data_IF_490857542965
#
_entry.id   IF_490857542965
#
_cell.length_a   1.000
_cell.length_b   1.000
_cell.length_c   1.000
_cell.angle_alpha   90.00
_cell.angle_beta   90.00
_cell.angle_gamma   90.00
#
_symmetry.space_group_name_H-M   'P 1'
#
loop_
_entity.id
_entity.type
_entity.pdbx_description
1 polymer ?
#
# COMPACT_ATOMS: atom_id res chain seq x y z
N UNK A 1 1.85 14.88 -8.91
CA UNK A 1 2.53 15.43 -8.10
C UNK A 1 3.05 14.81 -7.11
N UNK A 2 2.52 13.51 -6.04
CA UNK A 2 2.32 13.49 -4.90
C UNK A 2 4.14 12.08 -5.42
N UNK A 3 4.25 11.34 -6.76
CA UNK A 3 4.87 10.29 -7.54
C UNK A 3 6.30 11.37 -7.02
N UNK A 4 6.33 12.54 -7.18
CA UNK A 4 7.48 13.60 -7.60
C UNK A 4 8.07 13.78 -5.88
N UNK A 5 6.89 13.66 -4.88
CA UNK A 5 7.31 14.10 -3.67
C UNK A 5 7.91 12.53 -3.09
N UNK A 6 7.56 11.69 -3.20
CA UNK A 6 8.10 10.14 -3.08
C UNK A 6 9.53 10.46 -4.08
N UNK A 7 9.42 10.89 -4.54
CA UNK A 7 11.08 10.49 -5.84
C UNK A 7 11.92 11.46 -5.13
N UNK A 8 11.45 12.77 -4.64
CA UNK A 8 12.26 13.88 -3.32
C UNK A 8 13.11 13.06 -2.55
N UNK A 9 12.20 12.06 -1.87
CA UNK A 9 12.27 11.74 -0.60
C UNK A 9 13.53 10.09 -0.72
N UNK A 10 12.98 9.46 -2.10
CA UNK A 10 13.95 8.18 -2.03
C UNK A 10 14.66 8.28 -3.35
N UNK A 11 15.54 9.16 -3.79
CA UNK A 11 15.85 9.99 -4.77
C UNK A 11 17.54 8.94 -4.23
N UNK A 12 17.95 8.04 -5.16
CA UNK A 12 19.37 7.02 -4.94
C UNK A 12 19.97 6.88 -6.14
N UNK A 13 21.25 5.85 -6.01
CA UNK A 13 22.12 5.49 -7.10
C UNK A 13 21.41 4.47 -7.87
N UNK A 14 21.55 4.55 -9.23
CA UNK A 14 21.02 3.24 -10.26
C UNK A 14 22.30 2.37 -10.31
N UNK A 15 21.57 0.72 -9.99
CA UNK A 15 22.71 -0.36 -9.68
C UNK A 15 22.42 -1.11 -10.63
N UNK A 16 23.19 -2.20 -11.28
CA UNK A 16 22.81 -3.35 -12.12
C UNK A 16 21.70 -4.27 -11.96
N UNK A 17 21.59 -4.01 -11.01
CA UNK A 17 19.80 -4.74 -10.56
C UNK A 17 18.57 -4.42 -10.61
N UNK A 18 19.05 -3.11 -10.84
CA UNK A 18 17.98 -1.94 -11.08
C UNK A 18 16.82 -2.44 -11.87
N UNK A 19 17.13 -2.77 -13.19
CA UNK A 19 15.82 -2.62 -13.91
C UNK A 19 15.12 -3.73 -13.32
N UNK A 20 15.75 -5.35 -13.18
CA UNK A 20 15.12 -6.22 -12.61
C UNK A 20 14.20 -6.08 -11.50
N UNK A 21 14.80 -5.30 -10.51
CA UNK A 21 13.94 -5.19 -9.19
C UNK A 21 12.97 -4.02 -9.55
N UNK A 22 13.03 -3.27 -10.20
CA UNK A 22 11.98 -2.51 -10.74
C UNK A 22 10.80 -2.86 -11.95
N UNK A 23 10.79 -3.90 -12.15
CA UNK A 23 9.80 -4.27 -13.25
C UNK A 23 9.07 -5.44 -12.41
N UNK A 24 9.77 -5.96 -11.63
CA UNK A 24 9.16 -7.02 -10.36
C UNK A 24 8.15 -6.08 -9.20
N UNK A 25 8.98 -4.67 -9.20
CA UNK A 25 7.64 -4.06 -8.34
C UNK A 25 6.84 -3.53 -8.83
N UNK A 26 6.87 -3.32 -10.10
CA UNK A 26 5.88 -2.83 -11.03
C UNK A 26 4.99 -3.86 -11.05
N UNK A 27 5.24 -5.15 -11.26
CA UNK A 27 4.05 -6.10 -11.50
C UNK A 27 3.27 -6.36 -10.23
N UNK A 28 3.80 -6.27 -9.02
CA UNK A 28 3.54 -6.21 -7.60
C UNK A 28 2.80 -4.90 -7.67
N UNK A 29 2.89 -3.76 -7.91
CA UNK A 29 1.98 -2.78 -7.81
C UNK A 29 0.24 -2.96 -8.50
N UNK A 30 0.99 -3.37 -9.97
CA UNK A 30 -0.21 -3.54 -10.97
C UNK A 30 -0.99 -4.53 -10.28
N UNK A 31 -0.43 -5.62 -9.79
CA UNK A 31 -1.36 -6.48 -9.09
C UNK A 31 -2.16 -6.53 -7.28
N UNK A 32 -1.48 -5.42 -6.93
CA UNK A 32 -1.77 -4.53 -5.92
C UNK A 32 -3.03 -3.67 -6.00
N UNK A 33 -2.62 -3.09 -7.17
CA UNK A 33 -4.09 -2.09 -7.76
C UNK A 33 -5.26 -3.10 -7.93
N UNK A 34 -4.81 -3.81 -8.96
CA UNK A 34 -6.06 -4.99 -9.40
C UNK A 34 -6.52 -5.11 -8.64
N UNK A 35 -6.22 -6.10 -7.09
CA UNK A 35 -6.68 -6.55 -6.18
C UNK A 35 -7.76 -5.61 -5.47
N UNK A 36 -6.71 -4.21 -5.04
CA UNK A 36 -7.90 -3.11 -4.36
C UNK A 36 -8.99 -2.62 -4.91
N UNK A 37 -9.19 -2.23 -6.67
CA UNK A 37 -9.96 -2.32 -7.23
C UNK A 37 -11.07 -3.39 -7.25
N UNK A 38 -10.79 -4.73 -7.71
CA UNK A 38 -11.80 -5.76 -7.29
C UNK A 38 -12.55 -5.96 -6.58
N UNK A 39 -11.92 -5.90 -5.21
CA UNK A 39 -12.44 -5.41 -3.69
C UNK A 39 -13.70 -4.60 -3.64
N UNK A 40 -13.20 -3.32 -3.90
CA UNK A 40 -14.22 -2.30 -3.81
C UNK A 40 -15.07 -2.57 -4.81
N UNK A 41 -15.01 -2.90 -5.42
CA UNK A 41 -16.03 -3.34 -6.74
C UNK A 41 -16.82 -4.19 -6.90
N UNK A 42 -16.74 -5.44 -6.02
CA UNK A 42 -17.64 -6.72 -5.59
C UNK A 42 -17.77 -5.98 -4.25
N UNK A 43 -17.45 -5.47 -3.15
CA UNK A 43 -18.10 -5.06 -2.25
C UNK A 43 -19.52 -3.85 -2.41
N UNK A 44 -19.15 -3.22 -3.40
CA UNK A 44 -20.11 -2.28 -4.08
C UNK A 44 -21.28 -2.96 -4.73
N UNK A 45 -21.04 -4.24 -5.77
CA UNK A 45 -21.89 -4.93 -6.63
C UNK A 45 -23.24 -5.67 -5.48
N UNK A 46 -22.17 -6.43 -4.63
CA UNK A 46 -22.99 -7.58 -4.21
C UNK A 46 -23.23 -6.95 -2.72
N UNK A 47 -23.52 -5.61 -2.60
CA UNK A 47 -24.80 -4.76 -1.19
C UNK A 47 -23.96 -5.73 0.12
N UNK A 48 -22.74 -6.27 0.32
CA UNK A 48 -22.15 -6.66 1.09
C UNK A 48 -21.72 -5.81 2.66
N UNK A 49 -22.80 -5.84 3.27
CA UNK A 49 -22.93 -4.60 4.20
C UNK A 49 -21.96 -4.67 5.36
N UNK A 50 -20.91 -5.39 5.62
CA UNK A 50 -20.17 -6.39 6.13
C UNK A 50 -18.38 -6.79 5.87
N UNK A 51 -17.84 -6.20 5.60
CA UNK A 51 -16.48 -6.52 4.76
C UNK A 51 -15.94 -7.30 5.82
N UNK A 52 -15.83 -7.50 7.42
CA UNK A 52 -14.97 -8.63 8.31
C UNK A 52 -15.88 -9.75 7.51
N UNK A 53 -17.04 -9.55 7.39
CA UNK A 53 -16.96 -11.22 7.27
C UNK A 53 -16.60 -11.54 6.03
N UNK A 54 -16.45 -10.97 4.97
CA UNK A 54 -15.71 -11.44 3.89
C UNK A 54 -13.97 -11.10 3.52
N UNK A 55 -13.56 -10.59 3.87
CA UNK A 55 -11.97 -10.06 4.38
C UNK A 55 -11.35 -12.05 4.64
N UNK A 56 -11.77 -13.03 5.14
CA UNK A 56 -11.05 -13.73 5.35
C UNK A 56 -10.64 -14.64 4.02
N UNK A 57 -11.54 -14.79 2.86
CA UNK A 57 -11.33 -15.06 1.40
C UNK A 57 -10.52 -14.56 0.93
N UNK A 58 -9.96 -13.39 0.90
CA UNK A 58 -8.23 -12.76 0.68
C UNK A 58 -7.35 -13.80 0.97
N UNK A 59 -7.28 -14.22 2.43
CA UNK A 59 -6.15 -15.13 2.57
C UNK A 59 -6.43 -16.59 2.01
N UNK A 60 -7.65 -17.06 1.79
CA UNK A 60 -7.86 -17.82 1.01
C UNK A 60 -7.09 -18.39 -0.04
N UNK A 61 -7.41 -17.10 -1.32
CA UNK A 61 -6.75 -16.94 -2.48
C UNK A 61 -5.06 -16.63 -2.50
N UNK A 62 -4.84 -16.04 -1.03
CA UNK A 62 -3.39 -15.72 -1.06
C UNK A 62 -2.50 -17.14 -0.90
N UNK A 63 -3.06 -17.71 -0.04
CA UNK A 63 -2.59 -18.98 0.55
C UNK A 63 -2.55 -20.33 -0.66
N UNK A 64 -3.44 -19.78 -1.48
CA UNK A 64 -3.78 -21.05 -3.03
C UNK A 64 -2.24 -20.75 -3.50
N UNK A 65 -2.01 -19.19 -3.78
CA UNK A 65 -1.19 -18.83 -4.79
C UNK A 65 0.08 -19.00 -4.36
N UNK A 66 -0.01 -18.95 -2.81
CA UNK A 66 1.94 -19.42 -2.35
C UNK A 66 1.90 -20.35 -2.10
N UNK A 67 0.85 -21.10 -2.06
CA UNK A 67 1.37 -22.78 -1.74
C UNK A 67 1.51 -23.54 -3.16
N UNK A 68 1.10 -23.00 -4.46
CA UNK A 68 1.53 -23.18 -5.51
C UNK A 68 3.04 -22.79 -5.33
N UNK A 69 3.22 -21.37 -5.14
CA UNK A 69 4.59 -21.12 -5.38
C UNK A 69 5.80 -21.68 -4.35
N UNK A 70 4.92 -22.21 -3.58
CA UNK A 70 5.83 -22.84 -2.64
C UNK A 70 6.21 -24.37 -3.10
N UNK A 71 5.29 -24.75 -3.36
CA UNK A 71 5.76 -26.20 -4.61
C UNK A 71 6.66 -26.31 -5.18
N UNK A 72 6.62 -24.89 -5.93
CA UNK A 72 7.43 -24.92 -6.77
C UNK A 72 8.50 -24.68 -6.94
N UNK A 73 9.16 -23.47 -6.29
CA UNK A 73 10.39 -23.03 -5.46
C UNK A 73 10.53 -22.67 -3.91
N UNK A 74 9.85 -23.59 -3.07
CA UNK A 74 9.82 -23.53 -2.04
C UNK A 74 11.21 -24.49 -1.40
N UNK A 75 11.68 -24.18 -0.21
CA UNK A 75 12.84 -25.15 0.50
C UNK A 75 12.34 -25.76 1.56
N UNK A 76 11.93 -26.57 1.71
CA UNK A 76 11.72 -27.54 3.45
C UNK A 76 12.16 -27.13 4.15
N UNK A 77 13.91 -27.03 4.04
CA UNK A 77 14.79 -27.16 5.05
C UNK A 77 14.98 -25.69 5.88
N UNK A 78 14.33 -24.79 5.32
CA UNK A 78 13.85 -22.98 5.85
C UNK A 78 12.57 -23.23 6.71
N UNK A 79 11.73 -24.16 7.04
CA UNK A 79 10.54 -24.58 7.87
C UNK A 79 10.83 -24.39 9.46
N UNK A 80 12.16 -24.88 9.90
CA UNK A 80 12.26 -24.95 10.71
C UNK A 80 12.91 -23.72 11.61
N UNK A 81 12.10 -22.79 12.36
CA UNK A 81 11.87 -21.23 12.28
C UNK A 81 12.67 -21.68 13.61
N UNK A 82 13.01 -20.55 14.55
CA UNK A 82 13.30 -19.95 15.45
C UNK A 82 12.45 -19.33 16.39
N UNK A 83 11.95 -19.05 17.50
CA UNK A 83 11.18 -18.69 18.28
C UNK A 83 10.97 -16.99 17.48
N UNK A 84 12.01 -16.46 17.66
CA UNK A 84 12.24 -14.62 16.64
C UNK A 84 11.48 -14.89 15.59
N UNK A 85 12.01 -15.96 15.10
CA UNK A 85 11.57 -15.68 13.02
C UNK A 85 9.67 -16.36 13.04
N UNK A 86 9.46 -16.80 14.51
CA UNK A 86 7.89 -17.31 14.76
C UNK A 86 7.21 -15.77 14.63
N UNK A 87 7.68 -15.38 16.22
CA UNK A 87 7.32 -14.73 16.37
C UNK A 87 6.90 -13.09 14.98
N UNK A 88 7.85 -12.86 14.73
CA UNK A 88 7.89 -12.38 13.32
C UNK A 88 7.00 -12.44 12.31
N UNK A 89 6.66 -14.05 12.03
CA UNK A 89 6.04 -14.37 10.84
C UNK A 89 4.46 -14.23 11.60
N UNK A 90 4.11 -14.08 13.18
CA UNK A 90 2.58 -14.08 13.84
C UNK A 90 2.66 -12.61 13.73
N UNK A 91 3.57 -11.52 13.43
CA UNK A 91 3.42 -10.31 13.47
C UNK A 91 3.29 -9.57 11.97
N UNK A 92 3.97 -10.08 11.22
CA UNK A 92 3.39 -10.18 9.77
C UNK A 92 2.21 -10.35 9.38
N UNK A 93 2.25 -11.51 9.60
CA UNK A 93 0.55 -12.62 9.29
C UNK A 93 -0.74 -11.60 10.21
N UNK A 94 -0.49 -11.60 11.13
CA UNK A 94 -1.79 -10.79 11.90
C UNK A 94 -1.56 -9.31 12.11
N UNK A 95 -0.68 -8.81 12.10
CA UNK A 95 -0.76 -7.33 12.12
C UNK A 95 -0.51 -6.81 11.11
N UNK A 96 0.89 -6.58 10.60
CA UNK A 96 1.44 -6.09 8.95
C UNK A 96 0.04 -6.73 7.83
N UNK A 97 -0.23 -7.98 8.07
CA UNK A 97 -1.36 -8.06 6.84
C UNK A 97 -2.59 -8.24 7.27
N UNK A 98 -2.92 -9.40 8.19
CA UNK A 98 -4.33 -9.08 8.98
C UNK A 98 -5.10 -7.57 8.96
N UNK A 99 -4.16 -7.04 9.97
CA UNK A 99 -4.97 -5.74 10.26
C UNK A 99 -4.36 -4.87 9.66
N UNK A 100 -3.43 -4.57 8.59
CA UNK A 100 -3.11 -3.45 7.99
C UNK A 100 -3.95 -3.82 6.58
N UNK A 101 -3.96 -4.88 5.87
CA UNK A 101 -4.57 -4.90 4.85
C UNK A 101 -6.27 -4.76 5.22
N UNK A 102 -6.67 -5.01 5.98
CA UNK A 102 -8.40 -4.82 6.26
C UNK A 102 -8.46 -3.60 6.36
N UNK A 103 -7.49 -3.06 7.22
CA UNK A 103 -7.81 -1.46 7.65
C UNK A 103 -7.29 -0.49 6.21
N UNK A 104 -6.69 -0.59 5.18
CA UNK A 104 -6.03 -0.36 4.25
C UNK A 104 -7.16 -0.51 3.08
N UNK A 105 -8.08 -1.47 2.93
CA UNK A 105 -8.71 -2.00 1.62
C UNK A 105 -10.11 -1.15 2.23
N UNK A 106 -11.04 -1.20 3.34
CA UNK A 106 -11.47 -0.22 4.16
C UNK A 106 -11.34 1.00 3.63
N UNK A 107 -10.44 1.70 3.83
CA UNK A 107 -9.75 3.19 3.32
C UNK A 107 -10.24 2.98 2.36
N UNK A 108 -9.60 1.99 1.12
CA UNK A 108 -9.62 2.45 -0.30
C UNK A 108 -11.27 2.21 -0.53
N UNK A 109 -11.77 1.55 0.07
CA UNK A 109 -13.53 1.67 -0.04
C UNK A 109 -14.32 2.84 -0.15
N UNK A 110 -13.80 3.98 1.35
CA UNK A 110 -14.19 5.75 1.38
C UNK A 110 -13.42 6.49 0.89
N UNK A 111 -12.64 6.33 -0.49
CA UNK A 111 -12.30 7.52 -0.90
C UNK A 111 -12.14 7.20 -2.42
N UNK A 112 -11.52 8.41 -3.41
CA UNK A 112 -11.70 7.66 -4.40
C UNK A 112 -10.00 7.63 -5.00
N UNK A 113 -9.98 6.60 -6.02
CA UNK A 113 -9.10 6.54 -6.46
C UNK A 113 -7.94 7.49 -6.64
N UNK A 114 -7.74 8.88 -7.08
CA UNK A 114 -6.73 9.63 -7.14
C UNK A 114 -6.64 9.94 -5.68
N UNK A 115 -7.18 10.16 -4.28
CA UNK A 115 -7.11 9.98 -2.95
C UNK A 115 -5.80 8.90 -2.51
N UNK A 116 -6.51 7.43 -2.99
CA UNK A 116 -5.57 6.94 -2.51
C UNK A 116 -4.48 6.21 -3.12
N UNK A 117 -4.35 6.90 -4.53
CA UNK A 117 -3.16 7.25 -5.10
C UNK A 117 -1.76 7.63 -4.11
N UNK A 118 -2.58 8.95 -3.93
CA UNK A 118 -2.06 9.90 -3.30
C UNK A 118 -1.01 9.35 -2.14
N UNK A 119 -2.06 8.51 -1.19
CA UNK A 119 -2.10 8.15 -0.04
C UNK A 119 -1.12 7.16 -0.03
N UNK A 120 -1.10 6.11 -1.15
CA UNK A 120 0.03 5.32 -1.49
C UNK A 120 1.72 6.11 -1.62
N UNK A 121 1.94 6.92 -1.98
CA UNK A 121 3.30 7.57 -1.83
C UNK A 121 3.16 8.07 -0.43
N UNK A 122 1.79 8.36 0.27
CA UNK A 122 2.43 9.04 1.63
C UNK A 122 2.97 8.11 2.58
N UNK A 123 2.73 6.96 2.13
CA UNK A 123 3.14 5.50 3.72
C UNK A 123 4.79 5.79 3.36
N UNK A 124 5.13 6.42 2.18
CA UNK A 124 6.92 6.37 2.06
C UNK A 124 7.41 7.24 3.48
N UNK A 125 6.99 8.85 3.55
CA UNK A 125 7.62 9.47 5.05
C UNK A 125 7.08 9.10 6.39
N UNK A 126 5.90 8.22 6.05
CA UNK A 126 5.28 7.90 7.43
C UNK A 126 5.92 6.75 7.72
N UNK A 127 6.78 5.60 6.65
CA UNK A 127 7.47 4.41 7.41
C UNK A 127 8.66 5.28 7.69
N UNK A 128 9.46 6.22 7.63
CA UNK A 128 10.40 7.09 7.24
C UNK A 128 10.14 7.61 8.79
N UNK A 129 9.69 8.47 9.16
CA UNK A 129 9.06 8.55 10.46
C UNK A 129 8.99 7.56 11.75
N UNK A 130 8.58 6.88 11.41
CA UNK A 130 8.26 5.54 12.12
C UNK A 130 9.75 5.05 12.74
N UNK A 131 10.09 4.78 11.26
CA UNK A 131 11.87 4.28 11.80
C UNK A 131 13.08 5.27 12.51
N UNK A 132 12.65 6.57 12.56
CA UNK A 132 13.57 7.76 12.78
C UNK A 132 13.13 8.15 14.42
N UNK A 133 11.61 7.92 14.79
CA UNK A 133 11.13 7.90 16.53
C UNK A 133 11.02 6.85 17.02
N UNK A 134 11.23 5.63 16.68
CA UNK A 134 11.62 4.55 17.13
C UNK A 134 12.88 3.59 17.42
N UNK A 135 13.30 4.14 16.17
CA UNK A 135 14.54 3.10 15.95
C UNK A 135 15.78 3.96 15.81
N UNK A 136 15.31 5.48 15.88
CA UNK A 136 16.48 6.46 16.04
C UNK A 136 17.30 6.33 14.65
N UNK A 137 16.97 6.20 13.33
CA UNK A 137 17.74 5.93 12.34
C UNK A 137 17.97 7.36 11.66
N UNK A 138 19.30 7.48 11.45
CA UNK A 138 18.99 8.96 10.54
C UNK A 138 18.45 8.74 9.37
N UNK A 139 17.87 9.85 9.06
CA UNK A 139 16.96 10.15 7.84
C UNK A 139 17.47 11.62 7.02
N UNK A 140 18.06 11.74 6.09
CA UNK A 140 17.44 13.05 5.54
C UNK A 140 16.29 14.21 5.56
N UNK A 141 16.49 14.75 6.66
CA UNK A 141 15.34 15.06 7.10
C UNK A 141 14.55 16.57 5.92
N UNK A 142 15.60 16.97 5.41
CA UNK A 142 15.45 18.27 4.39
C UNK A 142 14.65 17.93 2.80
N UNK A 143 15.09 15.83 2.89
CA UNK A 143 14.33 15.43 1.69
C UNK A 143 12.79 14.83 2.31
N UNK A 144 12.77 14.41 3.34
CA UNK A 144 11.71 13.90 4.12
C UNK A 144 10.52 15.64 3.76
N UNK A 145 10.99 16.45 4.76
CA UNK A 145 10.22 18.15 4.37
C UNK A 145 9.85 18.03 3.03
N UNK A 146 11.00 18.27 2.01
CA UNK A 146 10.22 18.50 0.69
C UNK A 146 9.39 17.86 -0.12
N UNK A 147 9.81 16.51 0.32
CA UNK A 147 8.85 15.31 -0.30
C UNK A 147 7.57 15.17 0.02
N UNK A 148 7.81 15.45 1.46
CA UNK A 148 6.21 14.53 2.32
C UNK A 148 5.11 16.38 1.58
N UNK A 149 5.81 17.38 1.87
CA UNK A 149 5.01 18.95 1.57
C UNK A 149 5.20 18.81 0.44
N UNK A 150 5.45 18.16 -0.88
CA UNK A 150 4.81 17.94 -2.20
C UNK A 150 3.78 17.42 -2.00
N UNK A 151 4.04 15.87 -1.29
CA UNK A 151 2.69 14.99 -1.32
C UNK A 151 1.29 15.79 -0.68
N UNK A 152 1.78 16.44 0.52
CA UNK A 152 0.68 16.85 1.01
C UNK A 152 0.05 18.19 0.38
N UNK A 153 1.04 19.17 -0.65
CA UNK A 153 0.00 19.66 -1.50
C UNK A 153 -0.94 18.78 -2.27
N UNK A 154 -0.28 17.71 -3.03
CA UNK A 154 -0.93 17.11 -4.37
C UNK A 154 -2.33 16.99 -3.47
N UNK A 155 -2.50 16.54 -1.92
CA UNK A 155 -3.95 15.71 -1.91
C UNK A 155 -4.68 17.22 -1.34
N UNK A 156 -4.06 18.24 -1.47
CA UNK A 156 -4.76 19.99 -1.19
C UNK A 156 -5.41 20.32 -2.49
N UNK A 157 -4.51 19.97 -3.60
CA UNK A 157 -5.06 20.25 -5.18
C UNK A 157 -5.86 19.80 -5.06
N UNK A 158 -5.80 17.78 -5.16
CA UNK A 158 -6.70 16.41 -5.59
C UNK A 158 -8.40 17.36 -4.97
N UNK A 159 -8.03 17.59 -3.72
CA UNK A 159 -9.48 17.66 -2.70
C UNK A 159 -10.50 19.05 -3.34
N UNK A 160 -9.78 20.39 -3.76
CA UNK A 160 -9.88 21.47 -4.30
C UNK A 160 -10.71 21.08 -5.61
N UNK A 161 -10.08 20.16 -6.50
CA UNK A 161 -10.30 19.64 -7.97
C UNK A 161 -11.87 19.42 -7.73
N UNK A 162 -11.53 17.97 -7.01
CA UNK A 162 -12.60 17.16 -6.93
C UNK A 162 -14.47 18.09 -6.08
N UNK A 163 -13.83 19.08 -5.25
CA UNK A 163 -14.86 20.15 -4.70
C UNK A 163 -15.45 20.63 -5.80
N UNK A 164 -14.42 21.47 -7.10
CA UNK A 164 -15.22 21.89 -8.09
C UNK A 164 -16.17 21.08 -8.92
N UNK A 165 -15.59 20.48 -9.67
CA UNK A 165 -16.46 19.03 -10.26
C UNK A 165 -17.98 18.74 -9.41
N UNK A 166 -17.77 18.38 -8.14
CA UNK A 166 -18.77 17.97 -7.41
C UNK A 166 -19.87 19.19 -7.37
N UNK A 167 -19.71 20.69 -7.46
CA UNK A 167 -20.41 21.68 -7.20
C UNK A 167 -20.75 21.99 -8.25
N UNK A 168 -19.94 21.85 -9.26
CA UNK A 168 -20.53 21.76 -11.23
C UNK A 168 -22.05 20.85 -11.58
N UNK A 169 -21.87 19.53 -11.25
CA UNK A 169 -22.43 18.66 -11.42
C UNK A 169 -23.96 19.13 -10.57
N UNK A 170 -23.71 19.32 -9.23
CA UNK A 170 -24.87 19.41 -8.67
C UNK A 170 -25.45 20.99 -9.38
N UNK A 171 -24.93 22.18 -9.44
CA UNK A 171 -25.03 23.48 -10.43
C UNK A 171 -26.28 22.59 -11.80
N UNK A 172 -25.65 21.85 -12.10
CA UNK A 172 -25.82 21.32 -13.96
C UNK A 172 -27.33 20.38 -13.84
N UNK A 173 -27.85 19.61 -12.20
CA UNK A 173 -28.70 19.31 -12.13
C UNK A 173 -29.87 20.23 -11.48
#
# INVERSE_FOLDING_TARGET
TAVLGALIIKYGNVNSGFWHGFLLVQGANLCFGVGQSAYKFLLEKRDFNEQRGVFGYFFVGAAAVTGVAFAMFGNPEKINLDLTQSAVLLWLGIGASGLGYFLWNKGACEVDSGTLAIMNNALIPAAIIVNLVFWHKDADILRLCLGGAVIYISILIHNKIIAHYERASVVAK
#
